data_IF_334317841282
#
_entry.id   IF_334317841282
#
_cell.length_a   1.000
_cell.length_b   1.000
_cell.length_c   1.000
_cell.angle_alpha   90.00
_cell.angle_beta   90.00
_cell.angle_gamma   90.00
#
_symmetry.space_group_name_H-M   'P 1'
#
loop_
_entity.id
_entity.type
_entity.pdbx_description
1 polymer ?
#
# COMPACT_ATOMS: atom_id res chain seq x y z
N UNK A 1 -13.16 -1.22 -1.34
CA UNK A 1 -11.91 -0.06 0.28
C UNK A 1 -10.79 -0.91 -0.16
N UNK A 2 -9.85 -0.49 0.09
CA UNK A 2 -8.28 -0.63 0.39
C UNK A 2 -8.04 -0.40 2.19
N UNK A 3 -7.68 -1.59 2.54
CA UNK A 3 -7.30 -0.94 4.15
C UNK A 3 -5.83 -2.14 4.22
N UNK A 4 -5.14 -1.01 5.10
CA UNK A 4 -3.84 -1.40 5.27
C UNK A 4 -3.09 -0.46 6.76
N UNK A 5 -2.08 -1.08 7.18
CA UNK A 5 -0.95 -0.37 8.22
C UNK A 5 -0.24 -0.04 7.73
N UNK A 6 1.03 1.11 7.77
CA UNK A 6 1.97 1.17 7.80
C UNK A 6 2.92 1.71 8.86
N UNK A 7 3.74 1.43 9.43
CA UNK A 7 5.06 1.64 10.56
C UNK A 7 6.35 1.74 8.95
N UNK A 8 6.78 2.99 10.12
CA UNK A 8 8.09 3.40 9.07
C UNK A 8 8.71 4.03 10.28
N UNK A 9 10.12 3.70 10.34
CA UNK A 9 11.50 4.39 11.02
C UNK A 9 11.75 5.80 10.71
N UNK A 10 11.03 6.52 9.54
CA UNK A 10 11.09 7.77 8.42
C UNK A 10 10.49 8.61 9.34
N UNK A 11 11.23 9.86 9.18
CA UNK A 11 10.37 11.13 9.69
C UNK A 11 9.93 11.86 8.41
N UNK A 12 10.04 11.71 7.23
CA UNK A 12 8.96 11.71 6.14
C UNK A 12 9.33 10.53 5.50
N UNK A 13 8.14 10.08 5.16
CA UNK A 13 8.12 8.50 4.05
C UNK A 13 6.72 8.89 3.00
N UNK A 14 6.80 8.95 1.40
CA UNK A 14 5.42 8.97 0.92
C UNK A 14 5.43 7.55 0.02
N UNK A 15 4.77 6.63 0.42
CA UNK A 15 4.61 5.75 -0.51
C UNK A 15 3.26 5.13 -1.59
N UNK A 16 3.39 4.71 -2.48
CA UNK A 16 3.06 5.03 -3.93
C UNK A 16 2.46 3.51 -4.03
N UNK A 17 1.28 3.81 -4.72
CA UNK A 17 0.17 2.46 -5.58
C UNK A 17 0.14 2.79 -7.04
N UNK A 18 -0.09 2.27 -7.83
CA UNK A 18 -1.10 2.24 -8.98
C UNK A 18 -1.25 1.55 -9.59
N UNK A 19 -2.09 0.92 -10.65
CA UNK A 19 -3.06 -0.21 -11.48
C UNK A 19 -2.27 -0.99 -11.89
N UNK A 20 -2.26 -2.18 -11.64
CA UNK A 20 -1.23 -3.22 -12.09
C UNK A 20 -0.88 -3.55 -13.11
N UNK A 21 0.87 -3.66 -13.54
CA UNK A 21 0.62 -3.81 -15.05
C UNK A 21 1.54 -5.16 -14.96
N UNK A 22 0.54 -6.15 -15.71
CA UNK A 22 2.01 -7.70 -15.84
C UNK A 22 3.48 -7.04 -16.44
N UNK A 23 3.87 -6.58 -17.42
CA UNK A 23 4.73 -6.23 -18.19
C UNK A 23 5.30 -4.46 -17.81
N UNK A 24 6.20 -3.96 -16.82
CA UNK A 24 6.15 -2.53 -17.03
C UNK A 24 7.21 -2.22 -18.26
N UNK A 25 6.56 -1.36 -19.17
CA UNK A 25 7.06 -0.84 -20.41
C UNK A 25 8.21 0.51 -20.18
N UNK A 26 9.08 0.66 -21.16
CA UNK A 26 9.69 2.05 -21.08
C UNK A 26 8.80 3.09 -20.81
N UNK A 27 7.82 3.04 -21.53
CA UNK A 27 6.82 3.86 -21.97
C UNK A 27 5.54 4.21 -20.48
N UNK A 28 5.39 2.93 -19.64
CA UNK A 28 5.08 3.24 -18.06
C UNK A 28 5.43 3.49 -17.07
N UNK A 29 7.09 3.07 -17.39
CA UNK A 29 8.13 3.84 -16.41
C UNK A 29 8.13 5.64 -16.95
N UNK A 30 7.77 5.72 -17.98
CA UNK A 30 8.39 7.18 -18.38
C UNK A 30 6.97 8.17 -17.93
N UNK A 31 5.50 7.47 -18.48
CA UNK A 31 4.26 7.86 -17.85
C UNK A 31 4.39 7.71 -16.38
N UNK A 32 4.93 7.11 -15.18
CA UNK A 32 4.66 7.02 -13.94
C UNK A 32 6.28 8.55 -13.45
N UNK A 33 6.80 8.81 -13.96
CA UNK A 33 7.65 9.89 -13.67
C UNK A 33 6.99 11.36 -14.45
N UNK A 34 5.94 11.19 -15.63
CA UNK A 34 5.62 12.05 -15.66
C UNK A 34 4.61 12.56 -15.06
N UNK A 35 3.79 12.06 -15.39
CA UNK A 35 2.22 12.32 -14.36
C UNK A 35 1.91 11.75 -12.81
N UNK A 36 2.92 11.80 -12.12
CA UNK A 36 3.34 10.94 -10.78
C UNK A 36 2.40 9.37 -10.46
N UNK A 37 2.04 9.13 -9.75
CA UNK A 37 1.14 7.67 -9.22
C UNK A 37 -0.03 8.08 -8.95
N UNK A 38 -0.93 6.96 -9.45
CA UNK A 38 -2.63 7.13 -9.30
C UNK A 38 -3.03 7.54 -8.03
N UNK A 39 -2.32 7.22 -6.51
CA UNK A 39 -2.26 7.82 -5.50
C UNK A 39 -1.26 7.74 -4.53
N UNK A 40 -0.59 8.24 -3.62
CA UNK A 40 0.23 8.45 -2.30
C UNK A 40 -0.31 9.08 -1.02
N UNK A 41 0.53 8.06 -0.35
CA UNK A 41 -0.02 8.07 0.99
C UNK A 41 1.49 8.80 1.69
N UNK A 42 1.37 10.20 2.34
CA UNK A 42 2.15 10.46 3.07
C UNK A 42 2.24 10.47 5.02
N UNK A 43 3.58 8.98 4.79
CA UNK A 43 3.62 8.59 6.13
C UNK A 43 4.68 9.63 6.54
N UNK A 44 4.15 9.38 8.07
CA UNK A 44 5.17 9.61 9.38
C UNK A 44 5.65 8.83 10.40
N UNK A 45 6.86 9.08 10.94
CA UNK A 45 7.07 7.96 12.41
C UNK A 45 6.03 7.48 12.88
N UNK A 46 5.81 6.19 13.22
CA UNK A 46 4.60 5.57 14.20
C UNK A 46 3.79 5.03 13.24
N UNK A 47 2.95 3.65 14.12
CA UNK A 47 2.22 3.13 13.19
C UNK A 47 0.71 4.24 12.64
N UNK A 48 0.42 3.87 11.65
CA UNK A 48 -0.64 4.22 11.28
C UNK A 48 -1.46 3.47 10.25
N UNK A 49 -3.14 3.48 10.33
CA UNK A 49 -3.71 2.91 9.56
C UNK A 49 -4.43 3.82 8.41
N UNK A 50 -4.95 2.90 7.56
CA UNK A 50 -5.48 3.59 6.44
C UNK A 50 -6.69 2.65 5.95
N UNK A 51 -7.75 3.39 5.62
CA UNK A 51 -9.20 2.75 4.90
C UNK A 51 -9.56 3.44 3.81
N UNK A 52 -9.20 3.63 2.64
CA UNK A 52 -9.29 4.20 1.02
C UNK A 52 -10.40 4.27 0.81
N UNK A 53 -10.88 4.95 -0.07
CA UNK A 53 -12.20 4.23 -1.44
C UNK A 53 -11.46 4.39 -2.70
N UNK A 54 -11.01 3.20 -2.64
CA UNK A 54 -10.45 3.16 -4.09
C UNK A 54 -11.49 1.63 -5.12
N UNK A 55 -11.45 2.52 -6.32
CA UNK A 55 -11.85 1.70 -7.40
C UNK A 55 -11.87 0.39 -7.59
N UNK A 56 -12.87 -0.34 -7.72
CA UNK A 56 -12.76 -1.82 -8.30
C UNK A 56 -11.67 -2.00 -9.13
N UNK A 57 -10.15 -2.69 -8.97
CA UNK A 57 -9.31 -3.30 -10.03
C UNK A 57 -8.05 -3.87 -8.99
N UNK A 58 -7.14 -4.06 -10.42
CA UNK A 58 -6.15 -4.73 -9.97
C UNK A 58 -4.94 -3.55 -9.86
N UNK A 59 -4.09 -3.74 -8.58
CA UNK A 59 -3.32 -2.27 -8.32
C UNK A 59 -1.88 -3.50 -7.99
N UNK A 60 -0.98 -2.34 -7.59
CA UNK A 60 0.18 -2.98 -6.90
C UNK A 60 1.29 -1.73 -6.11
N UNK A 61 2.11 -2.03 -5.21
CA UNK A 61 2.83 -0.87 -4.97
C UNK A 61 4.16 -0.56 -5.66
N UNK A 62 3.67 0.40 -5.78
CA UNK A 62 4.70 1.40 -7.22
C UNK A 62 6.03 1.86 -6.54
N UNK A 63 6.09 2.24 -5.97
CA UNK A 63 7.34 3.24 -5.41
C UNK A 63 7.20 3.45 -3.61
N UNK A 64 8.25 3.56 -3.02
CA UNK A 64 8.70 4.61 -1.46
C UNK A 64 9.57 5.24 -1.78
N UNK A 65 9.17 7.02 -1.83
CA UNK A 65 9.94 7.89 -1.97
C UNK A 65 10.10 8.50 0.07
N UNK A 66 11.54 8.71 0.74
CA UNK A 66 12.03 8.30 1.74
C UNK A 66 13.07 10.04 1.48
N UNK A 67 12.65 10.69 1.76
CA UNK A 67 13.49 12.42 1.31
C UNK A 67 14.41 12.34 -0.12
N UNK A 68 15.61 12.37 -0.39
CA UNK A 68 16.20 12.20 -1.46
C UNK A 68 16.24 10.91 -2.57
N UNK A 69 15.75 9.88 -1.46
CA UNK A 69 15.62 8.00 -2.18
C UNK A 69 14.42 7.75 -2.28
N UNK A 70 14.39 6.90 -3.34
CA UNK A 70 13.60 6.21 -3.68
C UNK A 70 13.79 5.00 -3.95
N UNK A 71 12.48 4.01 -3.35
CA UNK A 71 12.81 2.44 -3.85
C UNK A 71 11.37 2.30 -4.97
N UNK A 72 11.78 1.56 -6.05
CA UNK A 72 10.90 1.13 -6.84
C UNK A 72 10.84 -0.45 -6.87
N UNK A 73 9.44 -1.14 -6.71
CA UNK A 73 8.97 -2.21 -6.73
C UNK A 73 8.68 -2.93 -7.75
N UNK A 74 8.97 -4.07 -8.24
CA UNK A 74 8.69 -4.51 -9.19
C UNK A 74 7.02 -5.55 -8.69
N UNK A 75 6.21 -5.72 -10.16
CA UNK A 75 5.36 -6.82 -10.20
C UNK A 75 4.77 -7.84 -9.35
N UNK A 76 5.27 -7.98 -8.47
CA UNK A 76 5.66 -9.11 -7.80
C UNK A 76 4.26 -9.09 -6.75
N UNK A 77 3.94 -7.66 -6.31
CA UNK A 77 3.34 -7.20 -5.03
C UNK A 77 2.21 -6.56 -5.73
N UNK A 78 0.80 -7.70 -6.62
CA UNK A 78 -0.31 -7.40 -6.41
C UNK A 78 -1.02 -7.51 -5.63
N UNK A 79 -1.92 -6.69 -5.67
CA UNK A 79 -3.40 -6.54 -4.76
C UNK A 79 -4.59 -6.55 -5.55
N UNK A 80 -5.89 -7.08 -5.35
CA UNK A 80 -6.90 -6.75 -6.02
C UNK A 80 -8.27 -6.23 -5.10
N UNK A 81 -8.86 -5.08 -5.57
CA UNK A 81 -9.68 -4.07 -4.94
C UNK A 81 -11.34 -4.70 -5.64
N UNK A 82 -12.25 -5.21 -4.72
CA UNK A 82 -13.63 -5.74 -5.46
C UNK A 82 -14.59 -4.45 -4.51
N UNK A 83 -15.86 -4.35 -5.36
CA UNK A 83 -16.62 -3.37 -5.19
C UNK A 83 -17.24 -4.39 -3.77
N UNK A 84 -18.07 -3.37 -2.91
CA UNK A 84 -18.44 -3.90 -1.68
C UNK A 84 -17.80 -4.35 -0.84
N UNK A 85 -16.29 -4.61 -1.05
CA UNK A 85 -15.23 -5.40 0.23
C UNK A 85 -15.06 -4.29 0.51
N UNK A 86 -13.83 -4.92 1.47
CA UNK A 86 -12.47 -3.95 2.08
C UNK A 86 -11.56 -4.96 2.11
N UNK A 87 -11.08 -5.22 1.28
CA UNK A 87 -9.62 -5.47 0.98
C UNK A 87 -8.53 -5.01 1.87
N UNK A 88 -8.11 -6.15 2.77
CA UNK A 88 -6.79 -5.79 3.51
C UNK A 88 -5.31 -6.06 2.66
N UNK A 89 -4.67 -5.90 2.49
CA UNK A 89 -3.54 -5.42 2.10
C UNK A 89 -1.90 -5.76 2.60
N UNK A 90 -2.22 -5.80 3.80
CA UNK A 90 -1.29 -6.03 4.62
C UNK A 90 -0.85 -5.01 5.98
N UNK A 91 0.27 -5.10 6.50
CA UNK A 91 1.17 -4.09 7.35
C UNK A 91 2.13 -4.23 6.56
N UNK A 92 2.55 -3.10 5.89
CA UNK A 92 3.70 -2.11 5.20
C UNK A 92 4.73 -1.87 6.35
N UNK A 93 5.81 -2.36 6.48
CA UNK A 93 7.03 -2.03 7.40
C UNK A 93 8.03 -0.84 6.03
N UNK A 94 7.89 0.27 6.18
CA UNK A 94 9.14 0.70 5.43
C UNK A 94 10.49 1.44 6.06
N UNK A 95 11.64 0.94 6.08
CA UNK A 95 12.62 0.72 6.87
C UNK A 95 13.37 1.01 5.89
N UNK A 96 14.37 2.70 6.10
CA UNK A 96 15.17 3.00 5.44
C UNK A 96 16.37 3.49 6.62
N UNK A 97 17.65 2.33 5.90
CA UNK A 97 18.70 3.03 6.43
C UNK A 97 19.98 3.60 5.76
N UNK A 98 21.34 4.14 5.91
CA UNK A 98 21.87 5.17 5.35
C UNK A 98 22.44 4.30 4.32
N UNK A 99 22.21 3.21 3.50
CA UNK A 99 22.21 2.71 2.25
C UNK A 99 21.14 1.84 1.34
N UNK A 100 20.49 1.73 2.10
CA UNK A 100 18.61 1.19 1.43
C UNK A 100 17.70 1.50 1.72
N UNK A 101 16.86 1.59 1.28
CA UNK A 101 15.25 1.29 1.72
C UNK A 101 14.68 0.00 1.51
N UNK A 102 13.78 -0.41 2.29
CA UNK A 102 12.90 -2.00 2.38
C UNK A 102 11.85 -1.90 2.35
N UNK A 103 10.99 -2.48 1.82
CA UNK A 103 9.44 -2.71 2.15
C UNK A 103 9.25 -4.47 2.73
N UNK A 104 8.79 -4.54 4.11
CA UNK A 104 8.48 -6.12 4.19
C UNK A 104 6.92 -5.81 4.28
N UNK A 105 6.19 -6.59 3.78
CA UNK A 105 4.95 -6.91 3.98
C UNK A 105 4.57 -7.90 4.92
N UNK A 106 3.90 -7.59 6.40
CA UNK A 106 3.48 -8.79 7.39
C UNK A 106 1.79 -8.91 7.21
N UNK A 107 1.25 -9.83 7.27
CA UNK A 107 -0.14 -10.20 8.31
C UNK A 107 0.14 -9.92 9.43
N UNK A 108 -0.81 -8.69 9.49
CA UNK A 108 -1.33 -8.03 11.24
C UNK A 108 -3.03 -7.72 10.91
N UNK A 109 -3.90 -8.75 9.96
CA UNK A 109 -4.98 -8.87 10.02
C UNK A 109 -6.19 -8.22 11.32
N UNK A 110 -5.75 -9.08 12.37
CA UNK A 110 -6.36 -8.59 13.32
C UNK A 110 -6.57 -7.78 14.04
N UNK A 111 -5.31 -6.93 14.01
CA UNK A 111 -4.99 -5.92 14.32
C UNK A 111 -5.85 -4.43 13.38
N UNK A 112 -5.60 -4.34 12.04
CA UNK A 112 -6.63 -3.80 11.26
C UNK A 112 -8.04 -4.17 11.51
N UNK A 113 -8.84 -4.87 12.26
CA UNK A 113 -9.66 -5.43 12.25
C UNK A 113 -10.42 -4.83 13.01
N UNK A 114 -9.31 -4.37 14.31
CA UNK A 114 -9.92 -3.90 15.24
C UNK A 114 -10.05 -2.19 15.32
N UNK A 115 -9.08 -2.09 14.47
CA UNK A 115 -9.07 -0.58 14.39
C UNK A 115 -10.08 0.04 13.40
N UNK A 116 -10.68 -0.89 12.38
CA UNK A 116 -11.73 -0.99 11.20
C UNK A 116 -13.08 -0.74 12.50
N UNK A 117 -13.67 -2.07 13.32
CA UNK A 117 -14.43 -1.77 14.20
C UNK A 117 -14.32 -0.45 14.68
N UNK A 118 -13.67 -0.13 15.01
CA UNK A 118 -13.70 0.79 16.13
C UNK A 118 -13.77 2.51 15.87
N UNK A 119 -13.20 2.99 14.40
CA UNK A 119 -13.16 3.82 13.84
C UNK A 119 -14.48 3.94 12.60
N UNK A 120 -14.29 2.85 12.17
CA UNK A 120 -15.64 2.69 10.85
C UNK A 120 -16.38 1.69 10.75
N UNK A 121 -17.21 1.87 12.38
CA UNK A 121 -17.95 1.14 12.46
C UNK A 121 -19.28 0.12 11.30
N UNK A 122 -19.14 1.45 10.57
CA UNK A 122 -20.30 1.32 9.51
C UNK A 122 -20.14 0.49 8.39
N UNK A 123 -18.93 0.65 8.02
CA UNK A 123 -18.43 0.02 7.31
C UNK A 123 -17.69 -1.69 7.37
N UNK A 124 -17.52 -1.67 8.44
CA UNK A 124 -17.16 -2.96 9.05
C UNK A 124 -18.62 -3.93 9.21
N UNK A 125 -19.57 -3.22 9.37
CA UNK A 125 -21.07 -4.09 9.78
C UNK A 125 -21.50 -4.53 8.26
N UNK A 126 -21.25 -3.71 7.07
CA UNK A 126 -22.00 -3.41 5.85
C UNK A 126 -20.44 -4.02 5.00
N UNK A 127 -19.79 -4.32 5.05
CA UNK A 127 -18.60 -5.14 3.89
C UNK A 127 -17.71 -5.90 4.56
N UNK A 128 -17.72 -6.92 3.75
CA UNK A 128 -17.23 -8.21 4.11
C UNK A 128 -15.45 -7.87 3.78
N UNK A 129 -14.76 -8.02 5.11
CA UNK A 129 -13.10 -7.60 4.86
C UNK A 129 -12.88 -9.14 3.81
N UNK A 130 -11.87 -8.70 3.14
CA UNK A 130 -11.08 -10.13 2.19
C UNK A 130 -9.39 -9.56 2.16
N UNK A 131 -8.99 -10.82 2.62
CA UNK A 131 -7.76 -10.50 2.77
C UNK A 131 -6.85 -11.06 1.60
N UNK A 132 -6.12 -9.67 1.38
CA UNK A 132 -4.90 -9.76 0.12
C UNK A 132 -3.83 -9.34 0.17
N UNK A 133 -3.01 -10.13 1.17
CA UNK A 133 -2.08 -9.72 1.74
C UNK A 133 -0.58 -9.77 0.47
N UNK A 134 -0.05 -8.46 0.39
CA UNK A 134 0.87 -8.09 -0.56
C UNK A 134 1.89 -8.95 -0.45
N UNK A 135 2.71 -9.79 -1.56
CA UNK A 135 3.55 -10.47 -1.61
C UNK A 135 4.82 -9.68 -2.13
N UNK A 136 5.83 -9.76 -1.23
CA UNK A 136 7.05 -8.87 -2.46
C UNK A 136 8.08 -9.71 -2.43
N UNK A 137 8.46 -10.61 -3.58
CA UNK A 137 9.00 -11.79 -4.12
C UNK A 137 10.01 -11.33 -4.33
N UNK A 138 11.09 -11.87 -3.08
CA UNK A 138 12.84 -11.37 -3.26
C UNK A 138 13.51 -11.28 -5.00
#
# INVERSE_FOLDING_TARGET
>A
MVAFKVTTNLSHAQLQYKKFLAQETRESMTREYFLGPDEAVVIKPGEKYWLMSVEPGDYMWSKVFAYTREASFHSSNRFTVEAGKITYVGHIEVIADQDMARIIVKDDEADMVRYIQSHYPIYYSNMKMEKSVTEFRR
#
